data_IF_083972945548
#
_entry.id   IF_083972945548
#
_cell.length_a   1.000
_cell.length_b   1.000
_cell.length_c   1.000
_cell.angle_alpha   90.00
_cell.angle_beta   90.00
_cell.angle_gamma   90.00
#
_symmetry.space_group_name_H-M   'P 1'
#
loop_
_entity.id
_entity.type
_entity.pdbx_description
1 polymer ?
#
# COMPACT_ATOMS: atom_id res chain seq x y z
N UNK A 1 -18.82 -50.34 13.97
CA UNK A 1 -20.24 -51.02 13.94
C UNK A 1 -20.39 -51.56 12.84
N UNK A 2 -19.80 -52.00 11.33
CA UNK A 2 -19.31 -53.05 10.97
C UNK A 2 -19.49 -54.29 11.60
N UNK A 3 -18.20 -54.15 12.22
CA UNK A 3 -18.40 -55.90 13.32
C UNK A 3 -19.52 -56.18 14.02
N UNK A 4 -20.46 -55.17 14.80
CA UNK A 4 -21.26 -55.09 15.92
C UNK A 4 -22.36 -55.90 15.07
N UNK A 5 -22.80 -55.41 13.33
CA UNK A 5 -23.66 -55.59 12.05
C UNK A 5 -23.71 -57.08 12.15
N UNK A 6 -22.51 -57.62 11.62
CA UNK A 6 -21.59 -58.70 11.33
C UNK A 6 -21.64 -60.03 12.60
N UNK A 7 -21.87 -59.48 14.12
CA UNK A 7 -22.03 -60.32 15.64
C UNK A 7 -23.83 -60.34 14.73
N UNK A 8 -24.33 -59.53 15.00
CA UNK A 8 -25.99 -59.45 14.96
C UNK A 8 -26.09 -60.48 14.08
N UNK A 9 -26.11 -60.51 12.57
CA UNK A 9 -26.07 -61.80 11.42
C UNK A 9 -25.96 -62.89 12.01
N UNK A 10 -24.09 -62.92 12.71
CA UNK A 10 -24.12 -64.48 13.16
C UNK A 10 -25.33 -64.92 14.17
N UNK A 11 -25.33 -64.22 15.45
CA UNK A 11 -26.62 -64.55 16.40
C UNK A 11 -27.74 -64.89 15.76
N UNK A 12 -28.05 -64.05 15.06
CA UNK A 12 -29.50 -64.16 14.46
C UNK A 12 -29.50 -65.25 13.72
N UNK A 13 -28.61 -66.10 12.67
CA UNK A 13 -28.27 -67.35 12.01
C UNK A 13 -27.91 -68.43 13.34
N UNK A 14 -27.38 -68.27 14.37
CA UNK A 14 -27.15 -69.37 15.32
C UNK A 14 -28.87 -69.65 16.16
N UNK A 15 -29.60 -68.64 15.92
CA UNK A 15 -30.17 -68.14 17.01
C UNK A 15 -31.63 -69.24 16.35
N UNK A 16 -31.96 -69.32 14.96
CA UNK A 16 -32.63 -69.87 14.11
C UNK A 16 -31.97 -71.47 13.90
N UNK A 17 -30.80 -71.79 13.53
CA UNK A 17 -30.30 -73.32 13.32
C UNK A 17 -30.53 -73.60 14.94
N UNK A 18 -30.34 -73.35 15.41
CA UNK A 18 -30.78 -74.10 17.09
C UNK A 18 -31.82 -74.34 18.10
N UNK A 19 -33.13 -73.11 17.44
CA UNK A 19 -33.60 -73.25 18.31
C UNK A 19 -34.70 -72.94 17.37
N UNK A 20 -36.21 -73.56 18.03
CA UNK A 20 -37.79 -73.65 17.19
C UNK A 20 -38.49 -73.56 18.39
N UNK A 21 -38.82 -72.48 19.27
CA UNK A 21 -39.47 -71.90 20.17
C UNK A 21 -40.29 -70.96 19.07
N UNK A 22 -41.56 -70.61 19.56
CA UNK A 22 -42.55 -69.51 18.75
C UNK A 22 -41.73 -68.05 19.25
N UNK A 23 -41.02 -67.98 20.15
CA UNK A 23 -40.42 -66.82 19.83
C UNK A 23 -39.17 -66.30 19.15
N UNK A 24 -38.80 -66.95 18.79
CA UNK A 24 -37.45 -67.27 17.33
C UNK A 24 -37.67 -66.07 16.98
N UNK A 25 -39.24 -65.93 16.03
CA UNK A 25 -39.40 -64.95 15.07
C UNK A 25 -39.52 -63.74 15.52
N UNK A 26 -39.62 -63.28 16.92
CA UNK A 26 -39.96 -62.11 17.96
C UNK A 26 -38.67 -61.75 17.21
N UNK A 27 -37.78 -62.27 18.50
CA UNK A 27 -36.10 -61.96 18.54
C UNK A 27 -35.47 -61.83 17.41
N UNK A 28 -36.10 -62.78 16.10
CA UNK A 28 -35.45 -62.34 14.68
C UNK A 28 -35.66 -60.94 14.60
N UNK A 29 -36.77 -60.46 14.37
CA UNK A 29 -37.61 -59.07 14.13
C UNK A 29 -36.76 -58.01 15.20
N UNK A 30 -36.43 -58.48 15.92
CA UNK A 30 -35.96 -57.14 17.26
C UNK A 30 -34.12 -57.48 16.68
N UNK A 31 -33.37 -58.28 16.56
CA UNK A 31 -32.23 -57.94 15.82
C UNK A 31 -32.09 -57.60 14.09
N UNK A 32 -33.08 -57.55 13.29
CA UNK A 32 -32.95 -56.90 12.22
C UNK A 32 -33.60 -55.67 12.54
N UNK A 33 -34.44 -55.20 13.46
CA UNK A 33 -34.41 -53.61 13.83
C UNK A 33 -33.05 -52.84 13.99
N UNK A 34 -32.41 -53.94 14.72
CA UNK A 34 -30.98 -52.92 15.49
C UNK A 34 -29.98 -53.10 14.07
N UNK A 35 -29.64 -53.96 13.63
CA UNK A 35 -29.10 -54.03 12.34
C UNK A 35 -29.71 -52.86 11.07
N UNK A 36 -31.19 -52.54 11.22
CA UNK A 36 -31.37 -50.98 10.82
C UNK A 36 -31.05 -49.89 11.04
N UNK A 37 -30.95 -49.80 12.46
CA UNK A 37 -30.57 -48.82 13.08
C UNK A 37 -29.39 -48.70 13.12
N UNK A 38 -28.34 -49.71 13.16
CA UNK A 38 -27.08 -49.49 12.80
C UNK A 38 -26.79 -49.03 11.46
N UNK A 39 -27.28 -49.50 10.76
CA UNK A 39 -27.50 -48.77 8.96
C UNK A 39 -27.53 -47.27 9.33
N UNK A 40 -28.62 -46.86 9.33
CA UNK A 40 -29.34 -45.31 9.41
C UNK A 40 -27.74 -44.56 10.42
N UNK A 41 -27.41 -45.08 11.04
CA UNK A 41 -26.35 -44.13 12.03
C UNK A 41 -25.37 -44.17 11.54
N UNK A 42 -24.69 -45.28 10.79
CA UNK A 42 -23.49 -45.19 9.97
C UNK A 42 -23.91 -44.53 8.42
N UNK A 43 -25.43 -44.45 8.37
CA UNK A 43 -25.04 -43.29 7.40
C UNK A 43 -24.84 -41.70 7.24
N UNK A 44 -26.13 -41.84 8.83
CA UNK A 44 -25.92 -40.38 9.29
C UNK A 44 -24.56 -39.77 9.73
N UNK A 45 -23.74 -40.75 10.65
CA UNK A 45 -22.23 -40.60 11.02
C UNK A 45 -21.24 -39.83 9.68
N UNK A 46 -21.60 -40.94 8.27
CA UNK A 46 -20.99 -40.07 6.99
C UNK A 46 -21.40 -39.11 6.59
N UNK A 47 -22.82 -38.76 6.58
CA UNK A 47 -23.09 -37.44 6.13
C UNK A 47 -22.43 -36.18 7.18
N UNK A 48 -22.17 -36.51 8.19
CA UNK A 48 -21.95 -35.78 9.26
C UNK A 48 -20.48 -35.56 9.12
N UNK A 49 -19.54 -36.38 8.72
CA UNK A 49 -18.19 -36.07 8.53
C UNK A 49 -18.07 -35.42 7.00
N UNK A 50 -18.90 -35.38 5.89
CA UNK A 50 -18.91 -34.73 4.73
C UNK A 50 -18.92 -33.51 5.46
N UNK A 51 -19.97 -32.92 6.08
CA UNK A 51 -20.58 -31.39 6.58
C UNK A 51 -19.66 -31.15 7.01
N UNK A 52 -19.08 -31.81 8.23
CA UNK A 52 -17.71 -31.26 8.85
C UNK A 52 -16.81 -30.59 8.03
N UNK A 53 -16.56 -31.61 7.03
CA UNK A 53 -15.48 -31.44 6.09
C UNK A 53 -15.41 -30.02 5.25
N UNK A 54 -16.55 -30.04 4.75
CA UNK A 54 -17.63 -28.68 4.14
C UNK A 54 -17.90 -27.75 4.58
N UNK A 55 -17.40 -28.09 5.59
CA UNK A 55 -18.00 -26.53 6.80
C UNK A 55 -16.35 -25.77 7.29
N UNK A 56 -15.52 -27.24 7.54
CA UNK A 56 -14.26 -26.31 7.95
C UNK A 56 -13.42 -26.15 7.14
N UNK A 57 -13.40 -26.32 5.52
CA UNK A 57 -13.23 -26.37 4.26
C UNK A 57 -13.74 -24.59 3.62
N UNK A 58 -14.85 -24.37 4.35
CA UNK A 58 -15.61 -23.43 4.00
C UNK A 58 -14.90 -21.97 4.59
N UNK A 59 -14.68 -22.11 6.05
CA UNK A 59 -14.75 -21.53 7.18
C UNK A 59 -12.56 -21.02 6.51
N UNK A 60 -11.98 -22.36 6.09
CA UNK A 60 -10.50 -22.16 5.86
C UNK A 60 -10.16 -21.21 4.71
N UNK A 61 -11.31 -21.02 3.60
CA UNK A 61 -11.68 -20.25 2.60
C UNK A 61 -11.70 -18.56 3.11
N UNK A 62 -13.03 -18.75 3.92
CA UNK A 62 -13.55 -17.74 4.58
C UNK A 62 -11.97 -16.65 5.36
N UNK A 63 -11.47 -17.70 5.95
CA UNK A 63 -10.24 -16.94 6.95
C UNK A 63 -8.90 -16.43 5.93
N UNK A 64 -8.83 -16.74 5.01
CA UNK A 64 -7.81 -16.72 3.86
C UNK A 64 -8.20 -15.61 3.03
N UNK A 65 -9.44 -15.55 2.56
CA UNK A 65 -9.69 -14.25 1.87
C UNK A 65 -9.87 -13.06 2.79
N UNK A 66 -10.26 -13.17 3.89
CA UNK A 66 -10.16 -12.05 5.46
C UNK A 66 -8.69 -11.50 5.51
N UNK A 67 -8.15 -12.71 5.52
CA UNK A 67 -6.70 -12.40 5.69
C UNK A 67 -6.05 -11.72 4.58
N UNK A 68 -6.16 -11.53 3.27
CA UNK A 68 -5.63 -11.76 1.99
C UNK A 68 -6.01 -9.97 2.31
N UNK A 69 -7.14 -9.78 2.09
CA UNK A 69 -8.23 -8.43 2.48
C UNK A 69 -7.32 -7.46 3.40
N UNK A 70 -7.37 -8.22 4.53
CA UNK A 70 -6.40 -7.32 5.40
C UNK A 70 -4.67 -6.80 5.37
N UNK A 71 -3.87 -7.42 4.74
CA UNK A 71 -2.88 -7.40 4.27
C UNK A 71 -2.97 -6.06 2.67
N UNK A 72 -3.98 -6.58 1.56
CA UNK A 72 -4.11 -5.28 0.92
C UNK A 72 -4.64 -4.28 1.46
N UNK A 73 -5.37 -4.07 2.31
CA UNK A 73 -5.76 -2.60 2.94
C UNK A 73 -4.69 -2.17 3.88
N UNK A 74 -3.50 -2.89 4.60
CA UNK A 74 -2.53 -2.48 5.20
C UNK A 74 -1.67 -1.82 4.17
N UNK A 75 -1.04 -2.57 3.12
CA UNK A 75 -0.43 -2.04 2.02
C UNK A 75 -0.84 -0.74 1.11
N UNK A 76 -2.29 -0.93 1.40
CA UNK A 76 -2.68 0.68 0.76
C UNK A 76 -2.76 1.88 1.93
N UNK A 77 -2.79 1.54 3.17
CA UNK A 77 -2.85 2.58 4.15
C UNK A 77 -1.06 2.94 4.74
N UNK A 78 -0.55 2.25 3.88
CA UNK A 78 1.10 2.51 4.08
C UNK A 78 1.47 3.08 3.01
N UNK A 79 1.33 2.60 1.79
CA UNK A 79 1.16 3.65 0.70
C UNK A 79 0.78 5.49 1.05
N UNK A 80 0.11 5.44 1.02
CA UNK A 80 -1.06 6.18 1.15
C UNK A 80 -0.47 7.18 2.56
N UNK A 81 0.31 6.57 3.57
CA UNK A 81 0.88 7.71 4.48
C UNK A 81 2.84 8.31 3.87
N UNK A 82 3.15 6.86 2.80
CA UNK A 82 4.21 7.46 2.55
C UNK A 82 4.26 8.41 1.35
N UNK A 83 3.02 8.64 0.57
CA UNK A 83 2.74 9.64 -0.14
C UNK A 83 2.44 10.74 0.21
N UNK A 84 1.43 10.68 2.23
CA UNK A 84 1.40 12.26 2.29
C UNK A 84 2.80 12.59 2.86
N UNK A 85 3.59 11.74 3.25
CA UNK A 85 4.80 12.26 4.56
C UNK A 85 5.47 12.93 3.34
N UNK A 86 5.92 12.57 1.70
CA UNK A 86 6.26 13.01 0.82
C UNK A 86 5.46 14.47 0.54
N UNK A 87 4.15 14.21 0.09
CA UNK A 87 4.14 15.50 -0.20
C UNK A 87 4.16 16.47 0.97
N UNK A 88 3.75 16.33 1.89
CA UNK A 88 4.09 17.16 3.33
C UNK A 88 5.49 17.60 3.12
N UNK A 89 6.66 16.50 3.04
CA UNK A 89 7.97 17.52 3.04
C UNK A 89 8.23 17.97 1.82
N UNK A 90 7.64 18.01 0.43
CA UNK A 90 7.74 18.93 -0.83
C UNK A 90 7.18 19.67 -0.04
N UNK A 91 6.12 20.18 -0.02
CA UNK A 91 5.09 21.45 0.22
C UNK A 91 6.25 22.49 1.63
N UNK A 92 7.25 21.79 2.92
CA UNK A 92 8.05 22.33 3.49
C UNK A 92 9.47 22.96 2.74
N UNK A 93 9.82 21.95 1.55
CA UNK A 93 10.77 22.40 0.57
C UNK A 93 10.63 23.61 0.15
N UNK A 94 9.33 23.73 -0.59
CA UNK A 94 9.11 24.29 -1.63
C UNK A 94 8.48 26.05 -0.75
N UNK A 95 8.14 26.02 1.01
CA UNK A 95 7.86 26.87 1.69
C UNK A 95 9.35 27.76 1.77
N UNK A 96 10.14 26.60 2.19
CA UNK A 96 11.97 27.18 2.19
C UNK A 96 12.73 27.71 0.92
N UNK A 97 11.94 27.40 0.14
CA UNK A 97 13.03 27.58 -1.27
C UNK A 97 12.29 29.16 -1.46
N UNK A 98 10.63 29.15 -1.48
CA UNK A 98 10.12 30.27 -1.25
C UNK A 98 10.75 31.57 -0.40
N UNK A 99 11.03 31.33 0.71
CA UNK A 99 11.92 32.37 1.85
C UNK A 99 13.32 32.88 1.45
N UNK A 100 14.13 31.83 0.84
CA UNK A 100 15.15 31.95 0.31
C UNK A 100 15.13 32.92 -0.81
N UNK A 101 13.94 32.70 -1.94
CA UNK A 101 13.78 33.72 -3.12
C UNK A 101 13.65 34.78 -2.68
N UNK A 102 12.55 35.51 -1.81
CA UNK A 102 12.30 36.76 -1.33
C UNK A 102 13.92 37.13 -0.64
N UNK A 103 14.37 36.36 0.10
CA UNK A 103 15.91 36.70 0.60
C UNK A 103 16.51 37.44 -0.39
N UNK A 104 17.15 36.64 -1.29
CA UNK A 104 17.50 36.82 -2.60
C UNK A 104 17.16 37.85 -3.38
N UNK A 105 15.58 38.43 -4.11
CA UNK A 105 15.02 39.14 -4.06
C UNK A 105 15.57 40.53 -3.55
N UNK A 106 14.94 40.33 -1.99
CA UNK A 106 15.18 41.95 -1.11
C UNK A 106 17.34 42.04 -0.97
N UNK A 107 17.62 41.08 -1.01
CA UNK A 107 18.97 41.68 -1.64
C UNK A 107 19.11 42.28 -3.26
N UNK A 108 18.58 41.55 -4.29
CA UNK A 108 18.98 41.93 -5.41
C UNK A 108 18.38 43.21 -5.29
N UNK A 109 16.95 43.31 -4.68
CA UNK A 109 16.57 44.85 -4.85
C UNK A 109 17.20 46.47 -3.55
N UNK A 110 18.33 45.90 -2.92
CA UNK A 110 19.25 46.72 -2.11
C UNK A 110 20.43 47.18 -3.46
N UNK A 111 20.88 45.97 -4.11
CA UNK A 111 21.83 46.65 -5.05
C UNK A 111 21.44 47.78 -6.08
N UNK A 112 20.30 47.78 -7.02
CA UNK A 112 20.12 49.20 -7.54
C UNK A 112 20.59 50.48 -7.28
N UNK A 113 21.10 50.56 -6.19
CA UNK A 113 21.38 51.85 -5.40
C UNK A 113 23.29 52.13 -6.00
N UNK A 114 23.88 50.83 -6.42
CA UNK A 114 25.24 50.84 -6.26
C UNK A 114 25.23 50.46 -8.10
N UNK A 115 24.41 50.25 -8.83
CA UNK A 115 24.26 50.34 -10.23
C UNK A 115 23.94 51.98 -10.55
N UNK A 116 23.21 52.61 -10.02
CA UNK A 116 23.31 53.90 -10.40
C UNK A 116 24.24 54.86 -9.96
N UNK A 117 24.83 54.47 -8.38
CA UNK A 117 26.01 55.28 -8.45
C UNK A 117 27.24 54.92 -9.24
N UNK A 118 27.39 53.97 -9.47
CA UNK A 118 28.08 53.34 -10.54
C UNK A 118 28.04 53.99 -12.15
N UNK A 119 26.72 54.32 -12.31
CA UNK A 119 25.83 54.82 -13.29
C UNK A 119 26.63 56.35 -13.52
N UNK A 120 26.48 56.96 -12.15
CA UNK A 120 26.95 58.38 -12.23
C UNK A 120 27.81 58.97 -12.37
N UNK A 121 28.66 58.21 -11.52
CA UNK A 121 29.99 58.41 -11.82
C UNK A 121 30.65 57.80 -13.71
N UNK A 122 30.48 56.93 -13.97
CA UNK A 122 30.98 57.25 -15.64
C UNK A 122 30.76 58.13 -16.48
N UNK A 123 29.40 58.68 -15.96
CA UNK A 123 28.98 59.88 -16.61
C UNK A 123 29.62 61.08 -16.33
N UNK A 124 30.20 61.19 -15.11
CA UNK A 124 31.06 62.17 -14.71
C UNK A 124 32.26 62.22 -15.40
N UNK A 125 32.35 60.78 -15.67
CA UNK A 125 34.20 60.64 -16.12
C UNK A 125 34.28 61.06 -17.89
N UNK A 126 33.14 60.63 -18.16
CA UNK A 126 33.18 60.91 -19.57
C UNK A 126 32.99 62.62 -19.60
N UNK A 127 32.10 62.94 -19.24
CA UNK A 127 32.52 64.67 -18.93
C UNK A 127 33.67 65.14 -19.02
N UNK A 128 34.49 64.53 -17.80
CA UNK A 128 36.08 64.87 -17.67
C UNK A 128 37.02 64.49 -19.04
N UNK A 129 36.50 63.35 -19.38
CA UNK A 129 37.71 63.10 -20.78
C UNK A 129 37.09 64.00 -22.10
N UNK A 130 35.93 64.22 -21.94
CA UNK A 130 35.42 64.54 -23.50
C UNK A 130 36.29 66.09 -23.24
N UNK A 131 35.83 67.17 -22.16
CA UNK A 131 36.69 68.53 -21.64
C UNK A 131 38.22 68.46 -22.35
N UNK A 132 39.12 67.32 -21.82
CA UNK A 132 40.00 67.09 -21.64
C UNK A 132 40.85 66.48 -22.98
N UNK A 133 40.10 66.12 -24.00
CA UNK A 133 40.01 66.03 -25.45
C UNK A 133 39.80 67.32 -26.12
N UNK A 134 38.70 68.34 -26.22
CA UNK A 134 39.47 69.18 -26.17
C UNK A 134 39.94 70.08 -26.37
N UNK A 135 40.73 70.24 -24.89
CA UNK A 135 41.73 70.99 -24.38
C UNK A 135 42.83 70.43 -25.15
N UNK A 136 42.73 69.35 -25.27
CA UNK A 136 44.27 68.70 -26.32
C UNK A 136 43.94 69.28 -27.66
N UNK A 137 43.08 69.18 -28.44
CA UNK A 137 42.87 69.77 -29.61
C UNK A 137 43.24 71.16 -29.65
N UNK A 138 42.23 71.79 -28.94
CA UNK A 138 42.84 73.37 -28.42
C UNK A 138 44.28 73.61 -28.73
N UNK A 139 45.13 72.99 -27.68
CA UNK A 139 46.83 73.06 -27.67
C UNK A 139 47.51 72.25 -28.85
N UNK A 140 47.21 71.53 -29.26
CA UNK A 140 47.42 70.83 -31.09
C UNK A 140 47.22 71.75 -31.91
N UNK A 141 45.93 72.76 -31.44
CA UNK A 141 45.83 73.80 -33.00
C UNK A 141 46.74 74.94 -32.61
N UNK A 142 46.74 75.22 -30.94
CA UNK A 142 47.88 76.23 -30.89
C UNK A 142 49.41 75.74 -31.33
N UNK A 143 49.63 74.95 -31.07
CA UNK A 143 50.89 74.43 -31.25
C UNK A 143 51.26 74.24 -32.49
N UNK A 144 50.06 73.65 -33.60
CA UNK A 144 50.19 73.82 -34.80
C UNK A 144 50.19 75.54 -35.98
N UNK A 145 49.70 75.96 -35.26
CA UNK A 145 49.76 77.56 -35.62
C UNK A 145 51.13 78.16 -35.42
N UNK A 146 51.26 78.29 -33.91
CA UNK A 146 52.92 78.39 -33.61
C UNK A 146 54.18 78.14 -34.39
N UNK A 147 53.35 77.06 -35.29
CA UNK A 147 54.97 76.50 -36.33
C UNK A 147 54.44 77.19 -37.88
N UNK A 148 53.72 77.59 -38.00
CA UNK A 148 53.59 78.47 -39.44
C UNK A 148 54.52 79.98 -39.36
#
# INVERSE_FOLDING_TARGET
MQQAKNQLNSYKSSLAANWQGSEVPYMSQGIDKAIQQIDAVMRDLRNIANDVNSTASAIKREDDAAAVAARARAAKQQRIAVAQNAYNNACDELAELNKEKDKLAAKLRDKPSLIQKYRDELEKLNKKIEAAEKKCDECKNALAAARR
#
